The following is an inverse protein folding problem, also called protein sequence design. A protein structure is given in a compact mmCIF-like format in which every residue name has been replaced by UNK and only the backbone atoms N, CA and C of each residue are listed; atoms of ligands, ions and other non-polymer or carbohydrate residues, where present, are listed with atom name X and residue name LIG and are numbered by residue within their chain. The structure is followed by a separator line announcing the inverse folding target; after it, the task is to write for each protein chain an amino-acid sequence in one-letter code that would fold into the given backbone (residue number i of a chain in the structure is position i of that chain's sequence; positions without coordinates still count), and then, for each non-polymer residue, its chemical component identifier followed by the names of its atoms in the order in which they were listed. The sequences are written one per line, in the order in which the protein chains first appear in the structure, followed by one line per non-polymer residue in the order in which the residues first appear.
data_IF_133648568398
#
_entry.id   IF_133648568398
#
_cell.length_a   1.000
_cell.length_b   1.000
_cell.length_c   1.000
_cell.angle_alpha   90.00
_cell.angle_beta   90.00
_cell.angle_gamma   90.00
#
_symmetry.space_group_name_H-M   'P 1'
#
loop_
_entity.id
_entity.type
_entity.pdbx_description
1 polymer ?
#
# COMPACT_ATOMS: atom_id res chain seq x y z
N UNK A 1 15.70 26.63 -0.37
CA UNK A 1 15.61 25.38 -1.27
C UNK A 1 14.22 24.01 -0.79
N UNK A 2 14.02 24.18 0.42
CA UNK A 2 13.10 23.37 1.34
C UNK A 2 11.64 24.16 0.85
N UNK A 3 10.49 23.49 0.92
CA UNK A 3 9.76 23.84 0.27
C UNK A 3 8.58 24.63 0.95
N UNK A 4 8.82 24.23 2.19
CA UNK A 4 8.44 25.34 3.43
C UNK A 4 8.51 25.70 4.15
N UNK A 5 7.94 26.59 5.18
CA UNK A 5 9.02 27.91 5.84
C UNK A 5 9.52 27.16 7.40
N UNK A 6 9.00 26.35 7.81
CA UNK A 6 9.27 25.53 8.95
C UNK A 6 10.56 25.16 9.10
N UNK A 7 11.18 25.70 10.24
CA UNK A 7 12.58 24.75 10.36
C UNK A 7 12.82 23.87 11.88
N UNK A 8 13.12 22.86 11.86
CA UNK A 8 13.74 22.08 13.46
C UNK A 8 14.85 22.19 13.75
N UNK A 9 15.29 23.25 14.61
CA UNK A 9 16.44 23.70 14.91
C UNK A 9 16.10 24.43 16.37
N UNK A 10 16.90 24.43 17.32
CA UNK A 10 17.02 24.73 18.73
C UNK A 10 17.23 26.21 18.38
N UNK A 11 16.33 27.19 18.95
CA UNK A 11 16.24 28.89 19.45
C UNK A 11 17.35 29.37 20.19
N UNK A 12 18.15 28.80 21.03
CA UNK A 12 19.12 28.56 21.42
C UNK A 12 19.79 27.93 21.59
N UNK A 13 21.11 27.69 21.24
CA UNK A 13 22.31 26.60 21.06
C UNK A 13 22.69 26.70 22.73
N UNK A 14 22.52 25.85 23.36
CA UNK A 14 22.89 25.94 24.63
C UNK A 14 23.65 24.91 24.28
N UNK A 15 25.09 25.02 24.47
CA UNK A 15 26.59 24.20 24.72
C UNK A 15 26.60 22.85 23.21
N UNK A 16 27.40 21.87 23.84
CA UNK A 16 27.73 20.76 22.82
C UNK A 16 26.43 20.39 22.33
N UNK A 17 25.14 20.99 22.68
CA UNK A 17 24.30 20.38 22.00
C UNK A 17 24.29 20.18 20.05
N UNK A 18 25.03 18.88 19.69
CA UNK A 18 25.56 18.59 18.75
C UNK A 18 23.95 18.07 17.58
N UNK A 19 23.68 18.47 16.93
CA UNK A 19 23.07 17.74 16.46
C UNK A 19 23.42 16.68 15.46
N UNK A 20 22.03 15.52 15.75
CA UNK A 20 22.78 14.22 14.60
C UNK A 20 23.09 14.20 13.59
N UNK A 21 23.65 13.76 13.38
CA UNK A 21 24.77 13.86 11.71
C UNK A 21 23.49 13.17 10.70
N UNK A 22 23.75 13.87 9.62
CA UNK A 22 22.24 13.40 8.47
C UNK A 22 22.42 12.13 8.25
N UNK A 23 23.86 11.00 8.22
CA UNK A 23 24.32 9.36 8.23
C UNK A 23 23.46 8.90 9.33
N UNK A 24 23.51 9.40 10.71
CA UNK A 24 22.88 8.84 11.98
C UNK A 24 21.00 9.03 11.35
N UNK A 25 20.64 10.21 11.17
CA UNK A 25 19.34 10.17 10.31
C UNK A 25 18.38 9.29 9.65
N UNK A 26 19.59 9.07 8.72
CA UNK A 26 18.87 8.07 7.55
C UNK A 26 19.60 6.74 8.09
N UNK A 27 19.81 6.54 8.99
CA UNK A 27 20.28 5.35 9.80
C UNK A 27 19.32 4.57 10.82
N UNK A 28 18.45 5.29 10.88
CA UNK A 28 17.50 5.42 11.89
C UNK A 28 16.54 5.22 11.73
N UNK A 29 15.99 5.80 10.44
CA UNK A 29 14.90 5.17 9.40
C UNK A 29 15.39 3.74 8.66
N UNK A 30 16.31 3.65 8.28
CA UNK A 30 16.90 2.41 7.74
C UNK A 30 16.98 1.49 8.84
N UNK A 31 17.12 1.05 10.48
CA UNK A 31 17.01 0.31 11.64
C UNK A 31 15.29 0.30 11.44
N UNK A 32 14.77 1.23 11.62
CA UNK A 32 13.54 0.83 11.73
C UNK A 32 12.92 0.03 10.43
N UNK A 33 13.44 0.01 9.72
CA UNK A 33 12.87 -0.57 8.34
C UNK A 33 13.37 -2.73 8.20
N UNK A 34 14.71 -2.45 8.82
CA UNK A 34 15.66 -3.54 8.73
C UNK A 34 14.76 -4.52 10.05
N UNK A 35 14.57 -4.13 11.34
CA UNK A 35 14.06 -4.58 12.26
C UNK A 35 12.80 -5.09 12.03
N UNK A 36 11.46 -3.90 11.25
CA UNK A 36 10.66 -4.55 10.50
C UNK A 36 10.16 -5.42 9.38
N UNK A 37 11.94 -5.75 8.91
CA UNK A 37 11.84 -6.73 7.92
C UNK A 37 12.04 -8.15 8.38
N UNK A 38 12.63 -7.93 9.90
CA UNK A 38 13.04 -9.58 10.41
C UNK A 38 12.10 -9.95 11.19
N UNK A 39 10.74 -9.04 11.75
CA UNK A 39 10.05 -8.86 12.60
C UNK A 39 8.58 -10.01 11.69
N UNK A 40 8.62 -9.59 10.15
CA UNK A 40 8.07 -9.78 9.66
C UNK A 40 8.57 -11.59 9.39
N UNK A 41 9.94 -11.52 8.96
CA UNK A 41 10.73 -12.85 8.69
C UNK A 41 10.13 -13.98 9.64
N UNK A 42 10.30 -13.23 11.42
CA UNK A 42 10.09 -14.31 12.13
C UNK A 42 8.26 -15.06 12.54
N UNK A 43 8.02 -13.81 12.14
CA UNK A 43 6.06 -14.11 12.22
C UNK A 43 5.92 -15.03 11.86
N UNK A 44 6.36 -15.01 9.95
CA UNK A 44 6.30 -15.63 8.81
C UNK A 44 6.71 -17.45 9.74
N UNK A 45 7.52 -17.58 10.07
CA UNK A 45 8.40 -18.77 10.50
C UNK A 45 7.71 -19.42 10.94
N UNK A 46 6.92 -18.42 12.63
CA UNK A 46 6.68 -18.78 13.76
C UNK A 46 4.86 -19.76 13.00
N UNK A 47 4.11 -18.90 12.22
CA UNK A 47 3.10 -19.03 11.36
C UNK A 47 3.25 -20.72 10.68
N UNK A 48 4.26 -20.90 10.64
CA UNK A 48 4.12 -22.06 9.90
C UNK A 48 4.59 -23.30 10.35
N UNK A 49 5.33 -23.25 11.99
CA UNK A 49 5.56 -23.97 12.81
C UNK A 49 3.97 -24.54 13.75
N UNK A 50 2.75 -23.32 13.43
CA UNK A 50 2.11 -23.59 14.59
C UNK A 50 0.95 -24.15 13.55
N UNK A 51 1.05 -24.91 12.47
CA UNK A 51 -0.01 -25.13 11.04
C UNK A 51 -0.93 -26.32 11.83
N UNK A 52 -1.81 -26.41 13.25
CA UNK A 52 -2.38 -27.60 13.30
C UNK A 52 -3.91 -26.96 13.28
N UNK A 53 -4.93 -26.85 11.87
CA UNK A 53 -6.01 -26.90 12.13
C UNK A 53 -6.30 -25.01 11.80
N UNK A 54 -5.80 -24.39 10.74
CA UNK A 54 -6.65 -23.12 10.86
C UNK A 54 -7.49 -23.34 9.68
N UNK A 55 -9.06 -23.10 9.87
CA UNK A 55 -10.22 -23.37 9.54
C UNK A 55 -10.05 -21.76 8.55
N UNK A 56 -10.37 -22.17 6.94
CA UNK A 56 -10.96 -21.22 6.57
C UNK A 56 -11.65 -20.17 7.07
N UNK A 57 -11.29 -18.92 7.43
CA UNK A 57 -12.40 -17.99 7.80
C UNK A 57 -12.36 -17.30 6.48
N UNK A 58 -14.23 -16.81 6.18
CA UNK A 58 -14.33 -15.74 5.13
C UNK A 58 -13.95 -14.87 4.94
N UNK A 59 -13.87 -14.68 3.53
CA UNK A 59 -13.64 -13.50 3.33
C UNK A 59 -14.32 -11.95 3.48
N UNK A 60 -14.33 -11.36 4.71
CA UNK A 60 -15.12 -10.16 5.17
C UNK A 60 -14.38 -8.86 5.13
N UNK A 61 -15.46 -8.15 3.87
CA UNK A 61 -14.51 -6.71 3.75
C UNK A 61 -14.33 -6.08 5.09
N UNK A 62 -15.28 -6.05 5.84
CA UNK A 62 -15.26 -5.22 7.11
C UNK A 62 -14.18 -5.13 7.75
N UNK A 63 -13.88 -6.45 8.21
CA UNK A 63 -12.41 -7.40 9.17
C UNK A 63 -11.30 -6.84 8.07
N UNK A 64 -11.14 -6.45 7.26
CA UNK A 64 -10.00 -6.25 6.63
C UNK A 64 -9.73 -4.97 6.45
N UNK A 65 -10.93 -4.20 6.46
CA UNK A 65 -10.94 -2.33 6.68
C UNK A 65 -10.68 -1.92 7.63
N UNK A 66 -11.06 -2.80 8.80
CA UNK A 66 -10.93 -2.22 10.36
C UNK A 66 -9.76 -2.77 10.81
N UNK A 67 -8.98 -3.69 10.17
CA UNK A 67 -7.78 -3.95 10.50
C UNK A 67 -6.57 -3.12 9.83
N UNK A 68 -7.20 -2.94 8.63
CA UNK A 68 -6.07 -1.40 8.23
C UNK A 68 -6.38 -0.10 8.99
N UNK A 69 -7.41 -0.01 8.71
CA UNK A 69 -7.74 1.36 9.82
C UNK A 69 -6.93 1.33 11.28
N UNK A 70 -7.29 0.58 12.01
CA UNK A 70 -6.21 0.48 13.10
C UNK A 70 -4.86 0.02 12.79
N UNK A 71 -4.82 -0.51 11.67
CA UNK A 71 -2.83 -0.29 11.59
C UNK A 71 -2.63 1.02 11.28
N UNK A 72 -3.11 1.52 10.34
CA UNK A 72 -3.03 3.22 9.82
C UNK A 72 -2.89 3.95 11.15
N UNK A 73 -4.17 3.65 12.34
CA UNK A 73 -4.22 4.74 13.33
C UNK A 73 -2.52 4.74 14.03
N UNK A 74 -2.08 3.42 14.73
CA UNK A 74 -1.07 2.81 15.67
C UNK A 74 0.19 3.98 14.63
N UNK A 75 0.07 3.79 13.26
CA UNK A 75 1.55 4.63 12.28
C UNK A 75 1.12 6.12 12.63
N UNK A 76 -0.29 6.68 12.45
CA UNK A 76 -0.64 8.20 12.83
C UNK A 76 -0.25 8.65 14.21
N UNK A 77 -1.03 7.67 15.16
CA UNK A 77 -0.59 7.96 16.51
C UNK A 77 0.71 7.96 16.57
N UNK A 78 1.64 7.08 16.08
CA UNK A 78 3.55 7.32 16.47
C UNK A 78 3.76 8.47 15.93
N UNK A 79 3.54 8.96 14.83
CA UNK A 79 4.17 10.01 14.21
C UNK A 79 3.67 11.34 14.91
N UNK A 80 2.39 11.51 15.19
CA UNK A 80 1.69 12.20 16.27
C UNK A 80 2.48 12.57 17.40
N UNK A 81 2.95 11.30 18.28
CA UNK A 81 3.30 10.96 19.86
C UNK A 81 5.05 11.61 19.31
N UNK A 82 5.63 11.37 18.44
CA UNK A 82 7.09 11.93 18.14
C UNK A 82 7.21 13.74 17.96
N UNK A 83 5.54 13.85 17.11
CA UNK A 83 5.97 15.42 17.14
C UNK A 83 5.62 16.47 17.89
N UNK A 84 4.56 15.65 18.97
CA UNK A 84 4.58 16.00 20.30
C UNK A 84 5.56 15.95 21.48
N UNK A 85 6.47 14.81 21.01
CA UNK A 85 7.79 15.16 22.05
C UNK A 85 8.99 15.87 21.69
N UNK A 86 9.04 16.20 20.29
CA UNK A 86 9.55 17.32 19.47
C UNK A 86 9.19 18.66 19.98
N UNK A 87 7.84 19.18 19.88
CA UNK A 87 6.97 20.06 20.54
C UNK A 87 7.28 20.28 21.81
N UNK A 88 7.32 19.20 22.68
CA UNK A 88 7.10 19.32 24.20
C UNK A 88 9.11 19.85 24.68
N UNK A 89 9.83 19.65 23.61
CA UNK A 89 11.35 19.75 23.78
C UNK A 89 11.69 20.90 24.43
N UNK A 90 12.50 21.54 25.26
CA UNK A 90 12.83 22.79 25.62
C UNK A 90 13.44 23.35 24.05
N UNK A 91 12.96 24.63 23.45
CA UNK A 91 13.71 25.62 22.44
C UNK A 91 12.83 24.76 21.04
N UNK A 92 11.45 23.93 20.92
CA UNK A 92 11.57 23.29 19.80
C UNK A 92 9.56 23.69 19.67
N UNK A 93 9.02 24.41 20.59
CA UNK A 93 7.89 24.81 20.57
C UNK A 93 7.56 25.26 19.53
N UNK A 94 7.74 26.04 18.60
CA UNK A 94 7.41 27.01 17.33
C UNK A 94 7.47 25.75 16.38
N UNK A 95 7.86 24.15 16.25
CA UNK A 95 7.73 23.23 15.29
C UNK A 95 6.08 22.98 14.91
N UNK A 96 5.91 23.25 13.55
CA UNK A 96 4.00 22.65 13.60
C UNK A 96 4.24 20.92 13.16
N UNK A 97 3.70 20.77 14.32
CA UNK A 97 3.40 19.50 14.72
C UNK A 97 2.84 18.18 14.12
N UNK A 98 1.71 19.07 13.36
CA UNK A 98 0.62 18.12 12.61
C UNK A 98 1.28 18.48 10.84
N UNK A 99 1.80 19.50 10.47
CA UNK A 99 2.92 19.31 9.33
C UNK A 99 4.02 18.65 9.45
N UNK A 100 4.95 18.31 10.53
CA UNK A 100 6.08 17.49 11.03
C UNK A 100 5.31 15.86 10.97
N UNK A 101 4.11 15.75 11.97
CA UNK A 101 3.23 14.51 11.26
C UNK A 101 2.99 13.91 9.81
N UNK A 102 2.75 14.83 9.24
CA UNK A 102 2.01 14.99 7.91
C UNK A 102 3.26 14.38 7.08
N UNK A 103 4.21 15.06 7.27
CA UNK A 103 5.66 14.66 6.71
C UNK A 103 6.39 13.25 6.72
N UNK A 104 6.28 13.00 8.28
CA UNK A 104 6.37 11.96 8.19
C UNK A 104 5.55 10.59 7.86
N UNK A 105 4.50 10.79 7.57
CA UNK A 105 3.89 9.89 6.95
C UNK A 105 4.42 9.46 5.44
N UNK A 106 5.38 10.51 5.15
CA UNK A 106 5.86 9.99 3.94
C UNK A 106 6.97 9.16 3.81
N UNK A 107 7.52 8.53 5.54
CA UNK A 107 8.82 7.95 5.25
C UNK A 107 8.31 6.78 4.43
N UNK A 108 9.81 6.06 4.05
CA UNK A 108 9.96 4.41 3.43
C UNK A 108 9.47 3.63 4.64
N UNK A 109 8.48 2.89 4.36
CA UNK A 109 8.19 2.08 5.54
C UNK A 109 7.50 0.50 4.67
N UNK A 110 8.42 -1.08 5.15
CA UNK A 110 8.29 -1.84 4.31
C UNK A 110 6.81 -2.54 5.14
N UNK A 111 6.14 -2.13 6.33
CA UNK A 111 5.31 -2.21 6.05
C UNK A 111 3.95 -3.01 5.04
N UNK A 112 4.27 -2.74 3.93
CA UNK A 112 3.36 -3.61 3.16
C UNK A 112 3.59 -4.55 2.81
N UNK A 113 4.69 -5.18 2.94
CA UNK A 113 5.53 -6.58 2.65
C UNK A 113 4.39 -7.20 3.27
N UNK A 114 3.82 -8.31 2.54
CA UNK A 114 3.34 -9.49 2.67
C UNK A 114 3.57 -10.48 3.81
N UNK A 115 3.24 -10.70 5.04
CA UNK A 115 3.56 -12.11 6.09
C UNK A 115 2.83 -13.02 4.99
N UNK A 116 3.93 -13.77 4.23
CA UNK A 116 3.51 -15.08 3.59
C UNK A 116 3.70 -16.43 4.30
N UNK A 117 2.90 -16.95 4.41
CA UNK A 117 2.65 -18.71 4.83
C UNK A 117 3.46 -19.79 3.73
N UNK A 118 4.57 -19.44 3.56
CA UNK A 118 4.84 -20.31 2.49
C UNK A 118 5.13 -21.78 3.11
N UNK A 119 4.52 -22.70 2.99
CA UNK A 119 4.19 -23.64 3.34
C UNK A 119 3.23 -24.65 3.15
N UNK A 120 1.76 -23.86 2.93
CA UNK A 120 0.54 -25.11 2.72
C UNK A 120 0.17 -25.48 1.34
N UNK A 121 -0.38 -26.66 1.59
CA UNK A 121 -0.79 -26.71 -0.07
C UNK A 121 -1.83 -26.14 -1.12
N UNK A 122 -2.44 -25.08 -0.09
CA UNK A 122 -3.19 -23.82 -0.54
C UNK A 122 -2.90 -22.74 -0.15
N UNK A 123 -2.22 -21.66 -0.57
CA UNK A 123 -1.67 -20.49 -0.36
C UNK A 123 -2.61 -19.30 -0.35
N UNK A 124 -3.52 -19.55 -0.99
CA UNK A 124 -4.76 -18.68 -1.92
C UNK A 124 -5.16 -17.93 -0.50
N UNK A 125 -6.11 -17.94 0.28
CA UNK A 125 -6.66 -17.69 0.98
C UNK A 125 -6.67 -17.40 2.07
N UNK A 126 -6.04 -17.89 3.09
CA UNK A 126 -5.19 -17.00 4.76
C UNK A 126 -4.97 -16.53 4.87
N UNK A 127 -4.19 -15.64 3.97
CA UNK A 127 -2.82 -14.55 4.06
C UNK A 127 -3.64 -13.07 3.50
N UNK A 128 -4.94 -13.28 2.94
CA UNK A 128 -5.34 -12.22 2.17
C UNK A 128 -6.04 -10.71 3.20
N UNK A 129 -6.62 -11.44 4.09
CA UNK A 129 -6.97 -10.58 4.79
C UNK A 129 -5.72 -9.52 5.58
N UNK A 130 -5.03 -10.20 6.13
CA UNK A 130 -3.77 -9.41 6.75
C UNK A 130 -3.08 -8.51 6.01
N UNK A 131 -2.92 -9.17 4.47
CA UNK A 131 -2.16 -8.21 3.70
C UNK A 131 -3.07 -7.10 3.14
N UNK A 132 -3.86 -7.22 2.92
CA UNK A 132 -5.13 -6.56 2.60
C UNK A 132 -4.90 -4.99 3.74
N UNK A 133 -5.03 -5.53 4.55
CA UNK A 133 -5.25 -5.14 5.95
C UNK A 133 -3.67 -3.71 5.80
N UNK A 134 -2.90 -3.97 5.69
CA UNK A 134 -1.63 -3.63 5.39
C UNK A 134 -1.23 -2.49 4.49
N UNK A 135 -1.90 -3.19 3.02
CA UNK A 135 -2.05 -2.43 2.24
C UNK A 135 -3.31 -1.11 2.06
N UNK A 136 -4.48 -1.63 2.96
CA UNK A 136 -5.08 -0.67 3.17
C UNK A 136 -4.57 0.89 4.01
N UNK A 137 -3.52 0.14 5.56
CA UNK A 137 -3.15 1.26 6.23
C UNK A 137 -1.91 2.32 5.56
N UNK A 138 -1.24 1.57 4.60
CA UNK A 138 -0.17 2.15 3.92
C UNK A 138 -1.04 3.15 2.59
N UNK A 139 -2.38 2.96 1.92
CA UNK A 139 -3.17 4.10 1.25
C UNK A 139 -3.30 4.88 2.53
N UNK A 140 -3.98 4.66 3.49
CA UNK A 140 -4.08 6.09 4.10
C UNK A 140 -2.97 6.65 4.17
N UNK A 141 -1.83 6.44 4.56
CA UNK A 141 -0.20 6.73 5.21
C UNK A 141 0.21 7.77 3.65
N UNK A 142 0.01 6.99 2.54
CA UNK A 142 0.31 7.69 1.56
C UNK A 142 -0.86 8.69 1.11
N UNK A 143 -1.95 8.92 1.39
CA UNK A 143 -2.98 10.27 0.87
C UNK A 143 -2.55 11.05 1.92
N UNK A 144 -1.74 11.01 2.90
CA UNK A 144 -1.27 11.80 4.05
C UNK A 144 -0.42 12.40 3.61
N UNK A 145 0.68 11.43 2.96
CA UNK A 145 2.11 12.05 2.29
C UNK A 145 1.54 12.73 0.95
N UNK A 146 0.63 12.58 0.47
CA UNK A 146 0.46 13.10 -1.07
C UNK A 146 0.72 15.23 -0.80
N UNK A 147 0.46 15.62 0.85
CA UNK A 147 0.59 17.00 0.74
C UNK A 147 1.53 17.75 0.62
N UNK A 148 2.92 17.14 1.23
CA UNK A 148 3.90 17.30 1.21
C UNK A 148 4.84 17.07 -0.57
N UNK A 149 4.13 15.89 -0.50
CA UNK A 149 4.96 15.24 -1.98
C UNK A 149 4.61 16.04 -3.11
N UNK A 150 3.21 16.71 -3.51
CA UNK A 150 2.57 17.93 -4.23
C UNK A 150 3.35 19.44 -4.17
N UNK A 151 3.52 19.34 -2.22
CA UNK A 151 4.31 20.98 -2.10
C UNK A 151 5.61 21.17 -3.22
N UNK A 152 5.95 19.65 -2.40
CA UNK A 152 7.56 19.91 -3.27
C UNK A 152 7.58 19.82 -4.58
N UNK A 153 7.05 19.02 -5.13
CA UNK A 153 6.70 19.02 -6.58
C UNK A 153 6.54 20.32 -7.11
N UNK A 154 5.60 21.16 -6.74
CA UNK A 154 4.63 22.57 -7.16
C UNK A 154 6.01 23.55 -6.59
N UNK A 155 6.85 22.96 -5.71
CA UNK A 155 7.89 24.36 -5.40
C UNK A 155 8.86 24.19 -6.42
N UNK A 156 9.41 22.90 -6.86
CA UNK A 156 10.27 22.73 -8.34
C UNK A 156 10.40 23.12 -9.02
N UNK A 157 8.78 22.97 -9.43
CA UNK A 157 8.48 23.73 -11.32
C UNK A 157 8.19 25.35 -11.08
N UNK A 158 8.12 25.84 -9.83
CA UNK A 158 8.14 27.54 -9.49
C UNK A 158 9.20 27.85 -10.00
N UNK A 159 9.94 27.25 -9.65
CA UNK A 159 11.71 27.46 -8.82
C UNK A 159 12.73 26.66 -10.63
N UNK A 160 11.78 26.39 -11.41
CA UNK A 160 12.84 25.75 -12.50
C UNK A 160 13.51 24.94 -12.46
N UNK A 161 13.42 23.74 -10.78
CA UNK A 161 13.96 22.69 -10.84
C UNK A 161 14.49 21.94 -11.53
N UNK A 162 13.49 21.77 -12.25
CA UNK A 162 13.18 20.19 -13.38
C UNK A 162 13.58 21.06 -14.69
N UNK A 163 14.58 21.93 -14.46
CA UNK A 163 14.84 22.36 -16.21
C UNK A 163 16.17 23.52 -16.00
N UNK A 164 17.39 22.56 -15.13
CA UNK A 164 18.32 22.99 -15.43
C UNK A 164 18.68 23.81 -14.43
N UNK A 165 17.81 24.81 -13.18
CA UNK A 165 18.01 25.85 -12.44
C UNK A 165 19.05 25.34 -11.77
N UNK A 166 18.83 23.65 -11.42
CA UNK A 166 20.13 23.58 -9.96
C UNK A 166 21.53 23.24 -10.71
N UNK A 167 22.19 23.38 -11.87
CA UNK A 167 23.24 23.05 -12.29
C UNK A 167 24.41 23.88 -11.16
N UNK A 168 24.28 25.23 -10.60
CA UNK A 168 24.55 26.31 -10.35
C UNK A 168 24.84 25.93 -8.47
N UNK A 169 24.25 25.05 -7.93
CA UNK A 169 23.88 24.94 -6.17
C UNK A 169 25.06 24.01 -6.07
N UNK A 170 25.14 24.41 -4.90
CA UNK A 170 26.49 23.88 -4.04
C UNK A 170 25.81 22.40 -3.73
N UNK A 171 24.58 22.10 -3.66
CA UNK A 171 23.58 21.38 -2.48
C UNK A 171 23.21 20.69 -3.83
N UNK A 172 23.16 20.79 -4.96
CA UNK A 172 22.84 20.17 -6.13
C UNK A 172 21.91 18.78 -5.79
N UNK A 173 22.90 17.89 -5.83
CA UNK A 173 22.34 16.65 -5.59
C UNK A 173 21.73 15.91 -4.99
N UNK A 174 21.21 16.79 -3.98
CA UNK A 174 20.12 16.06 -2.62
C UNK A 174 19.16 17.06 -2.82
N UNK A 175 18.97 18.18 -4.02
CA UNK A 175 17.68 19.01 -4.31
C UNK A 175 17.60 18.28 -5.15
N UNK A 176 17.91 17.31 -6.27
CA UNK A 176 17.62 16.61 -7.56
C UNK A 176 17.04 15.27 -6.72
N UNK A 177 18.07 14.46 -6.07
CA UNK A 177 16.88 13.70 -5.12
C UNK A 177 15.83 14.11 -4.68
N UNK A 178 15.98 15.24 -3.95
CA UNK A 178 14.35 15.22 -3.20
C UNK A 178 13.52 15.59 -3.84
N UNK A 179 14.01 16.49 -4.75
CA UNK A 179 12.52 17.07 -5.90
C UNK A 179 12.43 15.83 -7.09
N UNK A 180 13.71 15.00 -7.77
CA UNK A 180 13.37 13.94 -8.25
C UNK A 180 12.19 12.49 -7.69
N UNK A 181 12.58 12.65 -6.54
CA UNK A 181 12.06 11.50 -5.62
C UNK A 181 10.35 11.99 -5.72
N UNK A 182 10.20 12.83 -5.42
CA UNK A 182 8.53 13.38 -4.83
C UNK A 182 8.22 13.53 -6.57
N UNK A 183 8.99 13.81 -7.70
CA UNK A 183 7.76 13.40 -8.64
C UNK A 183 7.88 12.23 -9.15
N UNK A 184 8.89 11.68 -9.05
CA UNK A 184 8.52 9.77 -8.81
C UNK A 184 7.68 9.12 -8.94
N UNK A 185 7.40 10.20 -7.19
CA UNK A 185 6.10 9.01 -6.48
C UNK A 185 5.00 9.67 -7.07
N UNK A 186 4.73 10.84 -7.60
CA UNK A 186 3.69 11.27 -8.01
C UNK A 186 2.60 10.51 -9.36
N UNK A 187 4.40 9.84 -10.41
CA UNK A 187 4.22 9.82 -11.22
C UNK A 187 3.81 8.21 -11.17
N UNK A 188 4.25 7.35 -10.34
CA UNK A 188 4.05 6.15 -9.81
C UNK A 188 2.18 6.06 -9.27
N UNK A 189 1.97 7.03 -8.52
CA UNK A 189 0.43 7.08 -8.01
C UNK A 189 -0.37 7.49 -9.06
N UNK A 190 0.03 8.09 -9.80
CA UNK A 190 -0.98 8.44 -10.85
C UNK A 190 -1.15 7.27 -12.11
N UNK A 191 -0.23 6.65 -12.31
CA UNK A 191 0.36 5.38 -13.10
C UNK A 191 -0.95 3.87 -12.07
N UNK A 192 -0.27 4.46 -10.97
CA UNK A 192 -1.11 2.98 -10.32
C UNK A 192 -2.93 3.08 -9.69
N UNK A 193 -3.13 4.61 -10.22
CA UNK A 193 -4.48 4.92 -9.85
C UNK A 193 -5.59 4.89 -10.97
N UNK A 194 -5.01 4.45 -12.15
CA UNK A 194 -5.23 4.14 -13.06
C UNK A 194 -6.06 2.47 -13.47
N UNK A 195 -5.15 1.47 -13.21
CA UNK A 195 -6.27 0.20 -13.10
C UNK A 195 -6.76 0.39 -11.86
N UNK A 196 -6.56 0.68 -10.55
CA UNK A 196 -7.64 0.58 -9.72
C UNK A 196 -8.87 1.47 -9.83
N UNK A 197 -8.89 2.64 -10.59
CA UNK A 197 -10.24 3.06 -10.86
C UNK A 197 -10.51 2.33 -12.42
N UNK A 198 -10.38 1.49 -12.66
CA UNK A 198 -10.75 0.86 -14.09
C UNK A 198 -11.70 -0.05 -13.34
N UNK A 199 -11.03 -0.98 -12.25
CA UNK A 199 -11.37 -2.07 -11.83
C UNK A 199 -12.71 -1.43 -11.03
N UNK A 200 -12.74 -0.63 -10.67
CA UNK A 200 -13.75 0.02 -9.62
C UNK A 200 -15.16 -0.04 -10.58
N UNK A 201 -14.96 1.21 -11.71
CA UNK A 201 -15.63 1.26 -12.64
C UNK A 201 -16.53 0.21 -13.17
N UNK A 202 -15.55 -0.68 -13.58
CA UNK A 202 -16.48 -1.99 -14.16
C UNK A 202 -17.14 -3.04 -13.65
N UNK A 203 -17.13 -2.67 -11.88
CA UNK A 203 -17.84 -3.30 -11.08
C UNK A 203 -19.27 -2.75 -10.72
N UNK A 204 -19.74 -1.50 -11.15
CA UNK A 204 -20.58 -0.93 -10.74
C UNK A 204 -21.52 -0.87 -12.83
N UNK A 205 -21.33 -1.30 -13.27
CA UNK A 205 -21.91 -1.49 -14.63
C UNK A 205 -22.95 -3.23 -13.91
N UNK A 206 -23.87 -2.93 -13.90
CA UNK A 206 -25.04 -4.49 -14.04
C UNK A 206 -25.28 -4.81 -15.25
N UNK A 207 -24.72 -5.66 -15.83
CA UNK A 207 -25.02 -6.44 -16.57
C UNK A 207 -26.72 -6.15 -16.65
N UNK A 208 -26.99 -5.11 -17.51
CA UNK A 208 -28.38 -5.30 -17.98
C UNK A 208 -27.93 -6.36 -19.08
N UNK A 209 -28.91 -7.57 -19.00
CA UNK A 209 -29.17 -8.64 -19.92
C UNK A 209 -30.08 -8.19 -20.75
N UNK A 210 -30.02 -8.34 -22.17
CA UNK A 210 -31.02 -7.80 -22.73
C UNK A 210 -32.11 -8.49 -23.08
N UNK A 211 -33.46 -7.85 -21.97
CA UNK A 211 -34.42 -8.61 -22.59
C UNK A 211 -34.49 -8.04 -23.84
N UNK A 212 -34.46 -9.08 -25.16
CA UNK A 212 -35.43 -8.86 -26.29
C UNK A 212 -35.43 -10.91 -26.42
N UNK A 213 -36.70 -10.63 -27.40
CA UNK A 213 -36.66 -11.51 -28.33
C UNK A 213 -37.47 -13.05 -27.64
N UNK A 214 -38.73 -13.21 -28.09
CA UNK A 214 -39.14 -14.88 -27.33
C UNK A 214 -40.83 -14.71 -27.44
N UNK A 215 -41.64 -13.58 -27.81
CA UNK A 215 -43.09 -13.91 -27.87
C UNK A 215 -43.48 -14.14 -29.37
N UNK A 216 -43.85 -15.64 -29.27
CA UNK A 216 -44.50 -16.52 -30.53
C UNK A 216 -45.47 -17.34 -29.96
N UNK A 217 -46.70 -17.21 -30.20
CA UNK A 217 -47.66 -17.69 -29.48
C UNK A 217 -48.38 -18.46 -30.63
N UNK A 218 -49.14 -19.77 -30.27
CA UNK A 218 -50.47 -20.30 -30.47
C UNK A 218 -50.17 -20.95 -31.58
N UNK A 219 -50.22 -22.40 -31.36
CA UNK A 219 -51.89 -23.42 -31.97
C UNK A 219 -51.15 -24.78 -31.95
N UNK A 220 -51.75 -26.00 -31.76
CA UNK A 220 -51.58 -27.44 -32.18
C UNK A 220 -53.37 -27.18 -32.84
N UNK A 221 -53.40 -28.34 -33.15
CA UNK A 221 -53.17 -29.52 -33.09
C UNK A 221 -53.25 -30.74 -35.08
N UNK A 222 -52.65 -31.83 -34.94
CA UNK A 222 -52.96 -33.61 -34.98
C UNK A 222 -52.19 -34.34 -35.24
N UNK A 223 -52.74 -35.37 -33.79
CA UNK A 223 -53.32 -36.57 -34.37
C UNK A 223 -52.50 -37.60 -35.78
N UNK A 224 -52.25 -38.40 -35.41
CA UNK A 224 -51.39 -40.03 -35.81
C UNK A 224 -51.41 -40.88 -34.64
N UNK A 225 -52.08 -41.63 -34.33
CA UNK A 225 -52.19 -42.79 -33.70
C UNK A 225 -50.76 -43.96 -34.42
N UNK A 226 -50.49 -44.47 -33.65
CA UNK A 226 -49.69 -45.90 -34.38
C UNK A 226 -48.66 -46.79 -33.62
N UNK A 227 -49.78 -47.58 -32.44
CA UNK A 227 -49.54 -48.46 -31.98
C UNK A 227 -48.20 -49.13 -31.97
N UNK A 228 -47.80 -49.60 -30.25
CA UNK A 228 -46.81 -50.08 -29.97
C UNK A 228 -46.18 -51.80 -30.84
N UNK A 229 -45.00 -52.37 -30.34
CA UNK A 229 -44.60 -52.65 -28.89
C UNK A 229 -43.60 -52.76 -28.16
N UNK A 230 -43.67 -52.75 -26.89
CA UNK A 230 -42.35 -52.34 -26.27
C UNK A 230 -41.36 -54.22 -26.28
N UNK A 231 -40.39 -53.92 -26.48
CA UNK A 231 -39.23 -55.04 -26.58
C UNK A 231 -38.17 -54.43 -26.18
N UNK A 232 -37.11 -54.50 -25.26
CA UNK A 232 -35.80 -54.43 -24.80
C UNK A 232 -34.93 -55.30 -25.51
N UNK A 233 -34.22 -54.01 -25.68
CA UNK A 233 -32.83 -54.70 -26.46
C UNK A 233 -31.52 -53.47 -25.77
N UNK A 234 -31.05 -53.87 -24.75
CA UNK A 234 -29.47 -52.86 -24.28
C UNK A 234 -28.96 -52.80 -26.05
N UNK A 235 -28.89 -51.68 -26.18
CA UNK A 235 -28.28 -51.18 -27.02
C UNK A 235 -26.91 -49.80 -26.78
N UNK A 236 -25.86 -49.60 -26.39
CA UNK A 236 -24.59 -48.64 -26.23
C UNK A 236 -24.94 -47.51 -27.03
N UNK A 237 -25.89 -46.65 -26.73
CA UNK A 237 -25.44 -45.58 -27.37
C UNK A 237 -24.78 -44.41 -26.41
N UNK A 238 -23.93 -44.25 -28.08
CA UNK A 238 -23.23 -42.99 -27.84
C UNK A 238 -23.18 -41.46 -27.66
N UNK A 239 -23.77 -41.11 -26.38
CA UNK A 239 -24.30 -39.66 -26.27
C UNK A 239 -23.49 -38.94 -26.61
N UNK A 240 -23.68 -38.16 -27.86
CA UNK A 240 -23.43 -37.28 -28.32
C UNK A 240 -24.05 -35.90 -28.12
N UNK A 241 -23.40 -35.41 -27.26
CA UNK A 241 -23.87 -34.57 -25.81
C UNK A 241 -22.85 -33.27 -26.45
N UNK A 242 -23.47 -32.33 -27.38
CA UNK A 242 -23.16 -31.09 -27.76
C UNK A 242 -22.00 -30.69 -26.62
N UNK A 243 -20.92 -30.24 -26.72
CA UNK A 243 -20.13 -29.38 -26.33
C UNK A 243 -20.41 -28.64 -25.25
N UNK A 244 -20.02 -28.17 -23.69
CA UNK A 244 -20.51 -27.53 -22.92
C UNK A 244 -19.71 -26.13 -23.37
N UNK A 245 -20.41 -25.00 -24.27
CA UNK A 245 -20.36 -23.70 -24.12
C UNK A 245 -20.28 -22.85 -22.67
N UNK A 246 -19.66 -23.42 -21.52
CA UNK A 246 -19.33 -22.43 -20.79
C UNK A 246 -18.38 -22.76 -19.88
N UNK A 247 -17.08 -22.09 -20.73
CA UNK A 247 -15.81 -21.93 -20.45
C UNK A 247 -15.10 -20.95 -20.54
N UNK A 248 -15.85 -19.60 -21.08
CA UNK A 248 -15.69 -18.62 -21.42
C UNK A 248 -15.87 -17.10 -20.34
N UNK A 249 -16.89 -17.81 -19.16
CA UNK A 249 -17.24 -16.94 -18.20
C UNK A 249 -16.22 -16.86 -17.41
N UNK A 250 -15.71 -18.00 -17.23
CA UNK A 250 -14.59 -18.22 -15.79
C UNK A 250 -13.39 -17.28 -16.04
N UNK A 251 -12.90 -16.78 -16.96
CA UNK A 251 -11.66 -16.35 -17.84
C UNK A 251 -11.43 -15.03 -17.54
N UNK A 252 -12.29 -14.50 -17.68
CA UNK A 252 -12.42 -12.91 -17.59
C UNK A 252 -12.18 -12.28 -15.89
N UNK A 253 -12.69 -12.86 -15.03
CA UNK A 253 -12.59 -12.16 -13.86
C UNK A 253 -10.86 -12.61 -13.11
N UNK A 254 -10.68 -14.01 -13.75
CA UNK A 254 -9.15 -14.11 -13.30
C UNK A 254 -8.16 -13.46 -14.38
N UNK A 255 -8.13 -12.59 -15.34
CA UNK A 255 -7.24 -11.39 -15.86
C UNK A 255 -7.12 -9.85 -15.74
N UNK A 256 -8.43 -9.69 -14.73
CA UNK A 256 -8.65 -8.46 -14.20
C UNK A 256 -7.71 -8.15 -12.88
N UNK A 257 -8.02 -9.26 -12.02
CA UNK A 257 -7.53 -9.51 -10.78
C UNK A 257 -5.59 -9.76 -10.96
N UNK A 258 -5.39 -9.98 -12.11
CA UNK A 258 -3.79 -10.09 -12.42
C UNK A 258 -3.13 -9.05 -12.72
N UNK A 259 -4.19 -7.99 -13.47
CA UNK A 259 -3.52 -6.67 -13.65
C UNK A 259 -3.62 -5.72 -12.58
N UNK A 260 -4.17 -5.77 -11.43
CA UNK A 260 -3.85 -5.04 -10.29
C UNK A 260 -3.27 -5.38 -9.38
N UNK A 261 -2.88 -6.65 -9.40
CA UNK A 261 -1.96 -7.30 -8.27
C UNK A 261 -0.48 -7.05 -8.71
N UNK A 262 -0.58 -6.72 -10.33
CA UNK A 262 0.84 -6.80 -11.07
C UNK A 262 1.36 -5.04 -10.76
N UNK A 263 0.14 -4.48 -11.27
CA UNK A 263 0.29 -2.62 -10.40
C UNK A 263 0.43 -3.02 -9.12
N UNK A 264 0.05 -2.95 -8.76
CA UNK A 264 0.34 -3.24 -6.89
C UNK A 264 2.18 -3.95 -6.42
N UNK A 265 2.05 -5.17 -7.35
CA UNK A 265 3.47 -5.66 -6.84
C UNK A 265 4.76 -4.91 -7.29
N UNK A 266 4.57 -4.05 -8.78
CA UNK A 266 5.75 -3.56 -9.40
C UNK A 266 5.08 -1.86 -8.53
N UNK A 267 4.26 -1.59 -8.69
CA UNK A 267 4.41 0.15 -8.17
C UNK A 267 4.85 0.24 -6.65
N UNK A 268 4.19 -0.69 -5.54
CA UNK A 268 4.13 -0.08 -3.66
C UNK A 268 5.94 -0.22 -3.89
N UNK A 269 7.36 -1.40 -4.23
CA UNK A 269 8.47 -1.30 -4.33
C UNK A 269 9.10 -0.12 -4.75
N UNK A 270 8.70 0.44 -5.71
CA UNK A 270 8.88 2.02 -6.89
C UNK A 270 8.39 3.04 -6.04
N UNK A 271 7.32 2.92 -5.28
CA UNK A 271 6.86 4.13 -4.03
C UNK A 271 7.97 4.07 -3.06
N UNK A 272 8.37 2.92 -2.28
CA UNK A 272 9.06 3.23 -1.21
C UNK A 272 10.74 3.38 -1.92
N UNK A 273 11.67 3.42 -3.15
CA UNK A 273 12.15 3.62 -3.87
C UNK A 273 12.20 5.50 -3.63
N UNK A 274 10.91 6.04 -4.62
CA UNK A 274 10.62 6.76 -4.79
C UNK A 274 10.68 8.06 -2.79
N UNK A 275 10.19 7.16 -1.81
CA UNK A 275 10.16 8.02 -1.10
C UNK A 275 11.75 7.77 0.27
N UNK A 276 12.71 6.78 -0.78
CA UNK A 276 13.77 7.12 -0.11
C UNK A 276 14.32 8.33 -0.79
N UNK A 277 14.75 8.08 -1.92
CA UNK A 277 15.47 9.45 -2.83
C UNK A 277 14.56 10.36 -2.44
N UNK A 278 13.48 11.05 -1.65
CA UNK A 278 13.02 11.86 -1.30
C UNK A 278 13.52 12.50 -0.04
N UNK A 279 13.79 11.12 0.73
CA UNK A 279 14.48 11.64 2.02
C UNK A 279 15.80 11.50 2.19
N UNK A 280 16.35 10.85 1.47
CA UNK A 280 18.03 10.87 1.44
C UNK A 280 18.31 12.65 0.74
N UNK A 281 17.35 12.55 -0.57
CA UNK A 281 17.84 14.74 -0.78
C UNK A 281 17.09 15.41 0.21
N UNK A 282 15.83 15.49 1.28
CA UNK A 282 15.74 16.24 2.28
C UNK A 282 16.57 16.49 3.09
N UNK A 283 17.05 15.28 3.86
CA UNK A 283 18.35 15.33 5.38
C UNK A 283 19.34 15.78 4.53
N UNK A 284 19.84 15.63 3.35
CA UNK A 284 21.37 16.18 2.90
C UNK A 284 20.90 17.59 2.88
N UNK A 285 20.05 18.10 2.11
CA UNK A 285 19.54 19.40 1.73
C UNK A 285 19.24 20.21 2.85
N UNK A 286 18.61 19.86 4.19
CA UNK A 286 18.19 20.45 5.29
C UNK A 286 19.53 20.29 6.17
N UNK A 287 20.01 19.22 6.34
CA UNK A 287 20.99 19.20 7.34
C UNK A 287 21.08 19.78 8.39
N UNK A 288 21.74 20.71 8.78
CA UNK A 288 21.53 21.52 10.13
C UNK A 288 20.25 22.33 9.97
N UNK A 289 19.34 22.21 9.66
CA UNK A 289 17.78 23.10 9.38
C UNK A 289 16.67 21.70 9.87
N UNK A 290 17.34 20.91 10.08
CA UNK A 290 16.48 19.35 10.37
C UNK A 290 17.70 18.71 11.31
N UNK A 291 17.18 19.54 12.36
CA UNK A 291 17.46 18.66 14.18
C UNK A 291 17.10 18.54 15.12
N UNK A 292 16.76 17.36 14.69
CA UNK A 292 16.10 16.22 15.62
C UNK A 292 16.27 15.88 17.56
N UNK A 293 15.60 16.65 17.98
CA UNK A 293 15.92 16.02 19.62
C UNK A 293 15.56 14.72 20.00
N UNK A 294 16.57 14.29 20.57
CA UNK A 294 16.55 12.93 21.04
C UNK A 294 16.26 11.64 19.96
N UNK A 295 16.75 11.70 19.17
CA UNK A 295 16.69 10.88 18.04
C UNK A 295 16.16 9.55 17.81
N UNK A 296 16.92 8.85 19.31
CA UNK A 296 16.94 7.50 19.60
C UNK A 296 15.52 7.61 20.36
N UNK A 297 15.14 8.36 20.88
CA UNK A 297 13.79 8.21 21.78
C UNK A 297 12.89 8.56 20.50
N UNK A 298 12.45 9.34 19.70
CA UNK A 298 11.52 8.96 18.38
C UNK A 298 11.61 7.69 17.65
N UNK A 299 13.24 7.30 17.09
CA UNK A 299 13.49 6.19 16.75
C UNK A 299 12.70 4.66 17.62
N UNK A 300 12.84 4.76 19.25
CA UNK A 300 12.09 4.04 19.73
C UNK A 300 9.97 3.63 19.22
N UNK A 301 9.70 4.88 19.38
CA UNK A 301 8.47 4.82 19.31
C UNK A 301 8.25 4.59 17.65
N UNK A 302 9.24 4.72 16.52
CA UNK A 302 9.14 4.24 15.59
C UNK A 302 8.88 2.66 15.17
N UNK A 303 9.90 2.14 16.08
CA UNK A 303 10.14 0.97 16.42
C UNK A 303 9.05 -0.26 16.84
N UNK A 304 8.73 0.81 18.10
CA UNK A 304 7.44 -0.14 18.90
C UNK A 304 6.03 -0.30 18.07
N UNK A 305 5.59 1.08 17.03
CA UNK A 305 4.71 1.01 16.60
C UNK A 305 5.02 0.21 15.32
N UNK A 306 5.97 -0.37 14.88
CA UNK A 306 6.12 -1.12 13.45
C UNK A 306 6.17 -2.71 13.82
N UNK A 307 6.75 -2.70 15.31
CA UNK A 307 6.61 -4.08 16.08
C UNK A 307 5.02 -4.60 16.58
N UNK A 308 4.32 -3.52 16.61
CA UNK A 308 3.31 -3.36 17.07
C UNK A 308 2.27 -3.58 15.84
N UNK A 309 2.15 -3.09 14.95
CA UNK A 309 1.93 -3.53 13.62
C UNK A 309 2.28 -5.33 12.98
N UNK A 310 3.04 -5.45 13.11
CA UNK A 310 3.62 -6.90 12.52
C UNK A 310 2.83 -7.45 13.92
N UNK A 311 3.07 -7.43 15.15
CA UNK A 311 1.79 -7.92 16.03
C UNK A 311 0.32 -8.16 16.11
N UNK A 312 -0.08 -7.15 15.46
CA UNK A 312 -1.36 -7.09 15.62
C UNK A 312 -1.78 -7.55 14.10
N UNK A 313 -1.14 -7.62 12.96
CA UNK A 313 -1.33 -8.24 11.80
C UNK A 313 -0.90 -9.76 12.32
N UNK A 314 -0.71 -10.39 13.08
CA UNK A 314 -0.24 -12.04 12.93
C UNK A 314 -1.67 -12.31 13.44
N UNK A 315 -2.39 -11.37 14.57
CA UNK A 315 -3.59 -11.95 14.90
C UNK A 315 -5.02 -11.06 13.93
N UNK A 316 -4.50 -10.50 12.60
CA UNK A 316 -5.51 -10.83 11.64
C UNK A 316 -5.63 -11.58 10.56
#
# INVERSE_FOLDING_TARGET
MIPWRWRIYPRVPEGDAQCPSDQWKLMSIGLVNLVTFFAILHANNTRQSASTNSRPLFYDPARWILGGVLLGCIHLLANLANATIVQATTDYENVPAVQLMLLWCSLPRLSWLPISSHGTKNPEFQDMTSSMSAMFAETILQAFSFYHMCLTVNYGRIHGFYFGALSRATRSPFAALMFGGALAWLFIVAMMAVPIIRTIRTRGKPNEKEDDAGAKGSMSPKEEECLLPKSGARSEGYSYGTLPAEVESLHLPMTRHSRLHMALAMGVPLLWLAQWLFWIGFIGLSSNDFCLPSLETLTGVWLASSLGSVIVRSYL
#
